data_IF_877287878840
#
_entry.id   IF_877287878840
#
_cell.length_a   1.000
_cell.length_b   1.000
_cell.length_c   1.000
_cell.angle_alpha   90.00
_cell.angle_beta   90.00
_cell.angle_gamma   90.00
#
_symmetry.space_group_name_H-M   'P 1'
#
loop_
_entity.id
_entity.type
_entity.pdbx_description
1 polymer ?
#
# COMPACT_ATOMS: atom_id res chain seq x y z
N UNK A 1 -32.96 24.72 5.84
CA UNK A 1 -33.47 23.60 7.21
C UNK A 1 -35.49 23.85 6.65
N UNK A 2 -35.93 24.85 6.79
CA UNK A 2 -37.57 24.68 6.66
C UNK A 2 -37.89 23.47 5.57
N UNK A 3 -37.40 24.12 4.30
CA UNK A 3 -37.26 23.26 3.17
C UNK A 3 -36.67 21.65 2.96
N UNK A 4 -35.47 21.32 4.04
CA UNK A 4 -35.38 19.98 4.06
C UNK A 4 -36.50 19.01 4.96
N UNK A 5 -36.70 19.71 6.15
CA UNK A 5 -37.61 19.20 7.36
C UNK A 5 -38.65 19.16 6.14
N UNK A 6 -39.95 19.73 5.19
CA UNK A 6 -40.63 19.64 4.43
C UNK A 6 -40.30 18.04 3.74
N UNK A 7 -39.06 18.20 2.86
CA UNK A 7 -38.77 16.96 2.79
C UNK A 7 -39.03 15.70 3.35
N UNK A 8 -38.50 15.49 4.16
CA UNK A 8 -38.48 14.60 5.42
C UNK A 8 -39.66 13.99 5.89
N UNK A 9 -41.16 15.31 5.56
CA UNK A 9 -42.14 15.16 5.83
C UNK A 9 -43.29 14.65 4.81
N UNK A 10 -42.58 14.24 3.57
CA UNK A 10 -42.91 14.11 2.43
C UNK A 10 -42.54 12.97 2.30
N UNK A 11 -41.45 12.55 2.43
CA UNK A 11 -41.14 11.20 2.49
C UNK A 11 -41.16 10.51 3.84
N UNK A 12 -41.72 10.75 4.72
CA UNK A 12 -42.69 9.85 5.93
C UNK A 12 -43.66 9.89 5.47
N UNK A 13 -44.88 10.71 4.61
CA UNK A 13 -46.39 10.64 4.42
C UNK A 13 -45.79 9.46 2.90
N UNK A 14 -45.35 9.08 2.23
CA UNK A 14 -44.66 8.36 1.16
C UNK A 14 -44.89 8.78 0.02
N UNK A 15 -44.65 10.37 -0.06
CA UNK A 15 -45.09 11.13 -1.50
C UNK A 15 -43.59 11.54 -1.97
N UNK A 16 -43.33 10.20 -2.36
CA UNK A 16 -41.75 9.91 -2.65
C UNK A 16 -41.48 11.46 -3.92
N UNK A 17 -42.29 11.30 -4.92
CA UNK A 17 -42.22 12.26 -6.34
C UNK A 17 -41.61 14.03 -5.89
N UNK A 18 -42.72 14.07 -4.89
CA UNK A 18 -42.60 15.35 -4.38
C UNK A 18 -41.53 15.96 -3.49
N UNK A 19 -41.44 14.45 -2.81
CA UNK A 19 -40.07 15.07 -1.84
C UNK A 19 -38.93 15.42 -2.76
N UNK A 20 -38.47 14.49 -3.55
CA UNK A 20 -37.88 14.52 -4.90
C UNK A 20 -37.76 15.88 -5.67
N UNK A 21 -38.57 16.52 -6.11
CA UNK A 21 -38.52 17.48 -6.86
C UNK A 21 -38.23 18.76 -5.80
N UNK A 22 -39.23 18.28 -5.01
CA UNK A 22 -37.96 19.81 -3.61
C UNK A 22 -37.37 19.68 -3.23
N UNK A 23 -36.44 18.47 -3.31
CA UNK A 23 -34.97 18.40 -3.04
C UNK A 23 -34.05 18.57 -4.08
N UNK A 24 -34.55 18.31 -5.41
CA UNK A 24 -33.71 18.73 -6.78
C UNK A 24 -33.93 20.63 -6.33
N UNK A 25 -35.13 21.29 -6.06
CA UNK A 25 -35.00 22.97 -5.88
C UNK A 25 -34.11 23.34 -5.34
N UNK A 26 -33.94 22.52 -3.83
CA UNK A 26 -32.81 22.97 -2.73
C UNK A 26 -31.82 22.65 -3.60
N UNK A 27 -31.08 21.52 -3.98
CA UNK A 27 -29.43 21.38 -4.06
C UNK A 27 -29.52 22.53 -5.23
N UNK A 28 -30.31 22.62 -6.25
CA UNK A 28 -29.89 24.09 -7.29
C UNK A 28 -29.80 25.13 -6.84
N UNK A 29 -30.15 25.43 -5.53
CA UNK A 29 -30.25 26.46 -4.86
C UNK A 29 -28.85 26.75 -3.84
N UNK A 30 -28.21 25.06 -3.39
CA UNK A 30 -27.37 25.12 -2.53
C UNK A 30 -26.99 24.08 -3.06
N UNK A 31 -25.72 24.53 -4.09
CA UNK A 31 -25.01 22.90 -4.95
C UNK A 31 -23.82 22.70 -3.49
N UNK A 32 -23.41 23.33 -3.05
CA UNK A 32 -22.00 22.94 -2.21
C UNK A 32 -22.91 22.29 -1.02
N UNK A 33 -23.83 21.85 -0.74
CA UNK A 33 -24.80 20.53 0.45
C UNK A 33 -24.25 19.42 0.32
N UNK A 34 -23.32 19.06 0.00
CA UNK A 34 -22.65 17.55 -0.07
C UNK A 34 -23.19 16.52 0.37
N UNK A 35 -24.28 16.87 1.41
CA UNK A 35 -24.85 15.68 2.03
C UNK A 35 -26.41 15.66 1.34
N UNK A 36 -27.09 16.82 0.49
CA UNK A 36 -27.86 16.43 0.16
C UNK A 36 -27.93 15.84 -1.33
N UNK A 37 -26.78 16.31 -1.66
CA UNK A 37 -26.28 16.10 -3.27
C UNK A 37 -25.89 14.43 -2.83
N UNK A 38 -25.60 14.20 -2.09
CA UNK A 38 -25.66 12.31 -1.85
C UNK A 38 -26.90 11.70 -1.71
N UNK A 39 -27.56 12.48 -0.69
CA UNK A 39 -29.07 11.87 -0.53
C UNK A 39 -30.37 12.10 -2.03
N UNK A 40 -29.98 13.10 -2.56
CA UNK A 40 -30.66 12.97 -3.98
C UNK A 40 -29.98 12.55 -5.04
N UNK A 41 -29.06 11.99 -5.01
CA UNK A 41 -28.10 11.40 -6.30
C UNK A 41 -28.90 9.62 -6.03
N UNK A 42 -29.08 9.59 -4.37
CA UNK A 42 -29.52 8.20 -4.20
C UNK A 42 -31.18 8.47 -4.97
N UNK A 43 -31.81 8.88 -4.03
CA UNK A 43 -33.44 9.19 -4.82
C UNK A 43 -33.41 9.31 -6.30
N UNK A 44 -32.90 9.93 -6.68
CA UNK A 44 -32.61 9.70 -8.52
C UNK A 44 -32.46 8.40 -9.28
N UNK A 45 -31.61 7.46 -8.11
CA UNK A 45 -31.77 6.10 -9.02
C UNK A 45 -33.43 5.38 -8.65
N UNK A 46 -34.38 5.84 -7.44
CA UNK A 46 -35.30 5.46 -7.02
C UNK A 46 -36.70 5.70 -8.00
N UNK A 47 -36.70 7.19 -8.64
CA UNK A 47 -37.76 8.36 -8.98
C UNK A 47 -37.38 8.77 -10.20
N UNK A 48 -35.64 8.99 -10.67
CA UNK A 48 -35.29 9.66 -11.95
C UNK A 48 -35.25 8.34 -12.69
N UNK A 49 -35.33 9.05 -13.87
CA UNK A 49 -34.26 8.88 -15.33
C UNK A 49 -33.21 8.07 -15.16
N UNK A 50 -32.57 6.84 -15.76
CA UNK A 50 -31.22 6.57 -16.04
C UNK A 50 -30.44 7.75 -16.24
N UNK A 51 -30.82 8.99 -17.14
CA UNK A 51 -29.69 10.38 -17.24
C UNK A 51 -29.78 10.97 -16.26
N UNK A 52 -30.95 11.41 -15.71
CA UNK A 52 -31.54 12.11 -14.31
C UNK A 52 -30.26 11.62 -12.84
N UNK A 53 -29.88 10.04 -12.70
CA UNK A 53 -29.40 9.54 -12.18
C UNK A 53 -27.91 9.64 -12.23
N UNK A 54 -27.33 9.40 -13.67
CA UNK A 54 -26.09 9.69 -13.88
C UNK A 54 -25.83 11.24 -13.45
N UNK A 55 -26.61 12.23 -14.31
CA UNK A 55 -26.45 13.54 -13.60
C UNK A 55 -26.14 13.92 -12.12
N UNK A 56 -27.09 13.13 -11.52
CA UNK A 56 -26.85 13.32 -9.98
C UNK A 56 -25.32 12.96 -9.07
N UNK A 57 -25.69 11.91 -9.92
CA UNK A 57 -24.28 11.31 -9.33
C UNK A 57 -22.84 11.74 -9.34
N UNK A 58 -22.67 12.29 -10.95
CA UNK A 58 -21.56 12.99 -11.04
C UNK A 58 -21.23 14.31 -10.92
N UNK A 59 -23.09 15.32 -10.33
CA UNK A 59 -22.95 15.70 -9.43
C UNK A 59 -22.17 15.59 -8.29
N UNK A 60 -22.74 14.44 -7.52
CA UNK A 60 -22.68 14.06 -6.07
C UNK A 60 -20.78 14.12 -6.13
N UNK A 61 -19.73 13.26 -6.93
CA UNK A 61 -18.70 12.91 -6.73
C UNK A 61 -17.87 13.84 -7.12
N UNK A 62 -18.52 15.50 -7.86
CA UNK A 62 -17.72 16.56 -8.40
C UNK A 62 -17.88 17.38 -6.89
N UNK A 63 -18.46 17.23 -6.18
CA UNK A 63 -18.71 18.04 -5.24
C UNK A 63 -18.50 17.23 -3.53
N UNK A 64 -18.81 16.24 -3.32
CA UNK A 64 -18.85 15.74 -2.45
C UNK A 64 -16.99 14.60 -2.50
N UNK A 65 -16.01 15.19 -2.50
CA UNK A 65 -15.18 14.77 -3.08
C UNK A 65 -14.87 13.85 -1.87
N UNK A 66 -14.83 14.06 -0.87
CA UNK A 66 -14.39 13.36 0.32
C UNK A 66 -15.90 12.21 0.92
N UNK A 67 -16.60 12.52 0.34
CA UNK A 67 -17.45 11.29 0.66
C UNK A 67 -17.53 9.85 -0.04
N UNK A 68 -17.16 8.76 0.81
CA UNK A 68 -16.80 7.43 0.14
C UNK A 68 -18.52 6.96 -0.17
N UNK A 69 -19.36 7.53 0.37
CA UNK A 69 -20.87 6.61 -0.20
C UNK A 69 -20.63 7.14 -1.40
N UNK A 70 -21.02 8.18 -1.84
CA UNK A 70 -20.88 8.31 -3.30
C UNK A 70 -20.38 7.98 -4.13
N UNK A 71 -18.94 7.40 -4.26
CA UNK A 71 -18.29 6.53 -4.38
C UNK A 71 -18.61 5.45 -4.77
N UNK A 72 -19.06 4.80 -3.45
CA UNK A 72 -19.84 3.28 -3.34
C UNK A 72 -20.79 2.94 -3.70
N UNK A 73 -22.33 4.28 -3.91
CA UNK A 73 -23.27 3.78 -4.59
C UNK A 73 -23.07 4.31 -6.04
N UNK A 74 -22.54 5.36 -6.53
CA UNK A 74 -21.80 6.11 -7.72
C UNK A 74 -21.45 4.47 -9.16
N UNK A 75 -20.87 4.12 -8.05
CA UNK A 75 -20.21 3.17 -8.90
C UNK A 75 -20.76 1.84 -9.15
N UNK A 76 -21.41 1.01 -8.01
CA UNK A 76 -22.39 0.30 -8.35
C UNK A 76 -23.56 0.45 -8.89
N UNK A 77 -23.95 1.59 -8.61
CA UNK A 77 -25.08 2.21 -9.99
C UNK A 77 -24.61 1.62 -11.85
N UNK A 78 -23.59 2.41 -11.71
CA UNK A 78 -22.83 1.98 -13.07
C UNK A 78 -22.57 0.52 -13.54
N UNK A 79 -22.17 0.00 -12.63
CA UNK A 79 -21.75 -1.72 -12.70
C UNK A 79 -23.25 -2.47 -13.30
N UNK A 80 -24.26 -1.69 -12.23
CA UNK A 80 -25.89 -2.24 -12.40
C UNK A 80 -26.82 -2.09 -13.70
N UNK A 81 -26.29 -1.12 -14.80
CA UNK A 81 -26.61 -0.37 -15.67
C UNK A 81 -26.25 -1.18 -17.14
N UNK A 82 -24.95 -1.73 -16.62
CA UNK A 82 -23.53 -2.23 -17.72
C UNK A 82 -22.71 -1.90 -18.04
N UNK A 83 -22.40 -0.55 -17.57
CA UNK A 83 -20.86 0.08 -17.52
C UNK A 83 -19.96 0.31 -16.60
N UNK A 84 -19.40 -0.78 -17.22
CA UNK A 84 -18.10 -1.81 -16.37
C UNK A 84 -17.32 -0.69 -15.80
N UNK A 85 -16.74 -0.45 -17.10
CA UNK A 85 -15.42 0.84 -16.77
C UNK A 85 -15.55 1.42 -15.99
N UNK A 86 -16.82 2.68 -16.27
CA UNK A 86 -16.89 3.72 -15.63
C UNK A 86 -17.24 3.22 -14.16
N UNK A 87 -18.19 2.46 -14.00
CA UNK A 87 -18.21 1.88 -12.52
C UNK A 87 -16.90 1.45 -11.64
N UNK A 88 -16.13 0.44 -12.49
CA UNK A 88 -14.60 -0.15 -12.08
C UNK A 88 -14.06 1.34 -11.91
N UNK A 89 -13.87 2.23 -12.28
CA UNK A 89 -13.14 3.78 -12.85
C UNK A 89 -13.68 4.34 -11.34
N UNK A 90 -14.66 4.60 -11.16
CA UNK A 90 -15.18 5.46 -9.75
C UNK A 90 -15.18 4.09 -8.22
N UNK A 91 -14.89 2.80 -8.30
CA UNK A 91 -15.49 2.40 -6.97
C UNK A 91 -13.88 2.47 -6.71
N UNK A 92 -12.71 2.50 -7.60
CA UNK A 92 -11.29 2.21 -7.84
C UNK A 92 -10.39 3.96 -7.19
N UNK A 93 -11.05 4.77 -7.39
CA UNK A 93 -11.33 6.24 -7.07
C UNK A 93 -11.93 5.98 -5.42
N UNK A 94 -12.62 5.76 -5.15
CA UNK A 94 -13.41 5.19 -4.03
C UNK A 94 -12.98 4.70 -2.82
N UNK A 95 -11.71 3.51 -3.43
CA UNK A 95 -10.99 2.91 -2.34
C UNK A 95 -9.75 3.29 -2.23
N UNK A 96 -9.22 4.36 -3.18
CA UNK A 96 -8.35 4.54 -3.12
C UNK A 96 -8.23 6.12 -1.78
N UNK A 97 -9.76 6.44 -2.28
CA UNK A 97 -10.25 7.63 -0.97
C UNK A 97 -10.10 7.36 0.22
N UNK A 98 -10.82 6.00 0.68
CA UNK A 98 -11.14 5.32 1.91
C UNK A 98 -11.25 3.14 1.28
N UNK A 99 -10.40 2.95 2.00
CA UNK A 99 -9.93 1.49 1.46
C UNK A 99 -11.50 0.31 2.07
N UNK A 100 -12.01 1.21 3.31
CA UNK A 100 -12.86 0.40 3.88
C UNK A 100 -14.81 0.82 3.23
N UNK A 101 -14.49 1.38 1.97
CA UNK A 101 -14.97 1.31 0.92
C UNK A 101 -15.96 -0.53 0.10
N UNK A 102 -14.93 -1.02 0.36
CA UNK A 102 -14.96 -2.57 -0.06
C UNK A 102 -14.61 -3.44 1.23
N UNK A 103 -15.40 -3.16 2.16
CA UNK A 103 -15.00 -3.72 3.72
C UNK A 103 -16.67 -3.31 4.59
N UNK A 104 -17.18 -2.36 4.43
CA UNK A 104 -18.34 -1.76 5.16
C UNK A 104 -19.37 -2.97 5.02
N UNK A 105 -19.35 -3.92 4.53
CA UNK A 105 -20.14 -5.25 4.86
C UNK A 105 -19.62 -5.88 6.00
N UNK A 106 -18.50 -5.71 6.44
CA UNK A 106 -18.44 -6.13 7.61
C UNK A 106 -18.63 -5.74 8.97
N UNK A 107 -19.13 -4.57 8.88
CA UNK A 107 -19.61 -3.80 10.05
C UNK A 107 -21.22 -3.70 10.48
N UNK A 108 -21.26 -3.81 11.93
CA UNK A 108 -22.66 -4.67 12.23
C UNK A 108 -23.65 -3.27 12.22
N UNK A 109 -22.88 -1.80 12.65
CA UNK A 109 -23.15 -0.64 12.40
C UNK A 109 -23.97 0.02 10.69
N UNK A 110 -23.30 -0.79 10.00
CA UNK A 110 -23.88 -0.27 8.49
C UNK A 110 -24.85 -0.62 8.10
N UNK A 111 -25.86 0.10 7.23
CA UNK A 111 -27.11 -0.30 6.61
C UNK A 111 -27.05 -1.51 5.52
N UNK A 112 -27.89 -2.08 5.76
CA UNK A 112 -28.03 -3.24 4.56
C UNK A 112 -27.77 -3.00 3.53
N UNK A 113 -28.25 -1.69 3.03
CA UNK A 113 -28.07 -1.38 1.34
C UNK A 113 -26.66 -0.85 0.71
N UNK A 114 -26.26 -0.43 1.84
CA UNK A 114 -24.62 -0.11 1.70
C UNK A 114 -23.46 -1.61 2.46
N UNK A 115 -24.49 -2.49 2.99
CA UNK A 115 -23.07 -3.50 3.27
C UNK A 115 -23.21 -4.16 1.62
N UNK A 116 -24.77 -4.16 1.22
CA UNK A 116 -24.62 -5.29 -0.21
C UNK A 116 -23.87 -4.91 -1.52
N UNK A 117 -23.85 -3.40 -1.21
CA UNK A 117 -23.18 -2.20 -2.25
C UNK A 117 -21.63 -2.40 -1.90
N UNK A 118 -21.77 -2.47 -0.78
CA UNK A 118 -19.62 -2.48 -0.29
C UNK A 118 -19.59 -4.69 -0.98
N UNK A 119 -20.13 -5.32 -0.80
CA UNK A 119 -19.96 -6.66 -1.34
C UNK A 119 -19.66 -6.60 -2.65
N UNK A 120 -21.13 -6.17 -3.34
CA UNK A 120 -20.50 -6.14 -4.92
C UNK A 120 -19.41 -5.37 -5.36
N UNK A 121 -19.31 -4.29 -4.78
CA UNK A 121 -17.75 -3.44 -5.09
C UNK A 121 -16.43 -4.23 -4.81
N UNK A 122 -16.58 -4.78 -3.50
CA UNK A 122 -15.07 -6.01 -3.47
C UNK A 122 -14.89 -6.87 -4.04
N UNK A 123 -16.19 -7.87 -4.66
CA UNK A 123 -16.47 -8.75 -5.46
C UNK A 123 -15.66 -7.99 -7.12
N UNK A 124 -16.40 -6.68 -7.82
CA UNK A 124 -16.12 -6.54 -8.79
C UNK A 124 -14.74 -5.82 -9.02
N UNK A 125 -14.29 -5.34 -8.28
CA UNK A 125 -12.85 -4.86 -7.86
C UNK A 125 -11.90 -6.44 -7.64
N UNK A 126 -12.40 -6.95 -7.24
CA UNK A 126 -11.18 -8.58 -6.52
C UNK A 126 -10.70 -9.02 -7.94
N UNK A 127 -11.79 -9.25 -8.67
CA UNK A 127 -12.33 -9.77 -10.19
C UNK A 127 -11.49 -9.04 -11.42
N UNK A 128 -11.67 -8.20 -11.15
CA UNK A 128 -10.91 -7.16 -11.94
C UNK A 128 -9.29 -7.03 -11.84
N UNK A 129 -9.32 -6.86 -10.96
CA UNK A 129 -7.58 -6.54 -10.34
C UNK A 129 -7.05 -8.22 -10.71
N UNK A 130 -8.00 -9.66 -10.53
CA UNK A 130 -7.20 -10.96 -10.87
C UNK A 130 -6.86 -11.01 -12.38
N UNK A 131 -8.04 -10.59 -13.18
CA UNK A 131 -7.92 -10.79 -14.12
C UNK A 131 -6.75 -10.31 -14.96
N UNK A 132 -6.70 -8.82 -14.44
CA UNK A 132 -5.75 -8.00 -15.01
C UNK A 132 -4.51 -8.46 -14.48
N UNK A 133 -3.99 -9.39 -13.25
CA UNK A 133 -2.93 -9.74 -13.23
C UNK A 133 -2.49 -10.85 -14.03
N UNK A 134 -3.74 -11.58 -14.19
CA UNK A 134 -3.69 -12.70 -15.31
C UNK A 134 -3.06 -12.53 -16.27
N UNK A 135 -3.80 -11.00 -17.03
CA UNK A 135 -3.54 -10.72 -18.42
C UNK A 135 -2.11 -10.35 -18.34
N UNK A 136 -1.46 -9.50 -17.53
CA UNK A 136 -0.45 -9.29 -17.34
C UNK A 136 1.35 -10.37 -17.60
N UNK A 137 0.39 -11.41 -17.20
CA UNK A 137 1.34 -12.66 -17.03
C UNK A 137 1.22 -14.05 -18.07
N UNK A 138 0.29 -13.45 -18.86
CA UNK A 138 -0.19 -14.39 -19.91
C UNK A 138 0.27 -15.13 -20.96
N UNK A 139 1.11 -14.38 -21.48
CA UNK A 139 2.94 -14.24 -22.35
C UNK A 139 4.05 -14.91 -21.73
N UNK A 140 3.89 -15.06 -20.65
CA UNK A 140 5.23 -15.97 -19.76
C UNK A 140 5.37 -17.05 -19.41
N UNK A 141 5.61 -17.84 -20.60
CA UNK A 141 5.50 -19.68 -20.00
C UNK A 141 6.06 -19.85 -18.30
N UNK A 142 7.26 -19.42 -18.56
CA UNK A 142 8.28 -19.61 -17.64
C UNK A 142 8.28 -18.96 -16.30
N UNK A 143 7.25 -18.40 -16.32
CA UNK A 143 6.98 -17.73 -14.58
C UNK A 143 5.61 -18.47 -14.19
N UNK A 144 5.58 -19.49 -14.03
CA UNK A 144 4.32 -19.87 -13.31
C UNK A 144 4.19 -19.81 -12.05
N UNK A 145 5.13 -19.43 -10.62
CA UNK A 145 5.06 -18.77 -9.71
C UNK A 145 4.36 -18.18 -9.61
N UNK A 146 4.70 -16.97 -10.67
CA UNK A 146 3.99 -15.85 -10.51
C UNK A 146 2.51 -15.20 -10.77
N UNK A 147 2.30 -16.39 -12.25
CA UNK A 147 0.84 -16.69 -12.51
C UNK A 147 0.34 -16.63 -11.21
N UNK A 148 0.57 -17.57 -10.11
CA UNK A 148 -0.53 -18.00 -9.51
C UNK A 148 -0.04 -16.86 -8.02
N UNK A 149 0.37 -15.86 -8.04
CA UNK A 149 0.21 -14.71 -7.11
C UNK A 149 -0.88 -14.56 -6.91
N UNK A 150 -0.36 -13.85 -5.68
CA UNK A 150 -2.08 -13.10 -4.73
C UNK A 150 -1.60 -12.39 -4.33
N UNK A 151 -2.52 -11.41 -4.89
CA UNK A 151 -2.85 -9.97 -4.55
C UNK A 151 -3.58 -10.03 -2.98
N UNK A 152 -2.92 -9.66 -1.59
CA UNK A 152 -4.20 -10.34 -0.32
C UNK A 152 -5.51 -9.19 -0.53
N UNK A 153 -5.08 -8.00 -0.59
CA UNK A 153 -6.14 -7.05 -1.12
C UNK A 153 -6.95 -6.97 -1.35
N UNK A 154 -6.91 -8.03 -3.16
CA UNK A 154 -8.14 -8.09 -3.97
C UNK A 154 -7.58 -9.43 -5.10
N UNK A 155 -7.49 -10.21 -4.24
CA UNK A 155 -7.48 -11.31 -4.67
C UNK A 155 -8.99 -12.40 -4.78
N UNK A 156 -9.66 -12.34 -5.96
CA UNK A 156 -10.88 -13.22 -5.55
C UNK A 156 -11.26 -14.51 -5.29
N UNK A 157 -10.17 -15.14 -4.84
CA UNK A 157 -10.44 -16.76 -4.11
C UNK A 157 -10.07 -16.92 -2.91
N UNK A 158 -10.34 -17.49 -2.20
CA UNK A 158 -9.91 -17.60 -1.18
C UNK A 158 -8.66 -18.02 -0.75
N UNK A 159 -7.78 -18.27 0.28
CA UNK A 159 -6.13 -18.52 0.13
C UNK A 159 -5.71 -18.54 1.32
N UNK A 160 -4.54 -19.59 1.62
CA UNK A 160 -4.14 -19.52 3.10
C UNK A 160 -2.23 -19.11 2.86
N UNK A 161 -2.27 -18.09 3.38
CA UNK A 161 -0.51 -18.35 4.14
C UNK A 161 -0.08 -19.76 4.40
N UNK A 162 0.93 -19.86 3.79
CA UNK A 162 2.00 -20.77 3.65
C UNK A 162 2.51 -21.05 4.84
N UNK A 163 2.76 -20.20 6.00
CA UNK A 163 2.94 -19.45 7.69
C UNK A 163 2.21 -18.80 8.14
N UNK A 164 2.29 -19.81 9.44
CA UNK A 164 0.74 -18.76 10.30
C UNK A 164 0.59 -17.72 10.63
N UNK A 165 2.53 -17.01 10.77
CA UNK A 165 3.20 -15.64 11.28
C UNK A 165 3.27 -15.31 9.94
N UNK A 166 3.30 -15.22 8.51
CA UNK A 166 3.62 -15.13 7.22
C UNK A 166 2.25 -14.30 6.89
N UNK A 167 1.91 -12.72 6.43
CA UNK A 167 1.31 -12.19 6.17
C UNK A 167 1.43 -10.57 5.12
N UNK A 168 2.15 -11.08 4.07
CA UNK A 168 2.09 -9.68 3.12
C UNK A 168 1.12 -9.26 2.92
N UNK A 169 0.82 -7.65 2.75
CA UNK A 169 0.01 -7.15 2.88
C UNK A 169 -0.55 -6.94 1.07
N UNK A 170 0.39 -6.57 0.41
CA UNK A 170 0.25 -6.54 -1.17
C UNK A 170 0.01 -7.58 -2.18
N UNK A 171 1.73 -8.78 -2.00
CA UNK A 171 1.74 -9.07 -2.97
C UNK A 171 2.43 -10.97 -2.15
N UNK A 172 1.80 -11.94 -3.40
CA UNK A 172 2.37 -13.00 -1.64
C UNK A 172 2.22 -14.16 -3.10
N UNK A 173 3.84 -15.14 -2.96
CA UNK A 173 3.84 -16.36 -4.00
C UNK A 173 3.64 -17.45 -3.15
N UNK A 174 2.67 -18.40 -3.53
CA UNK A 174 2.39 -19.43 -2.08
C UNK A 174 3.24 -20.65 -2.68
N UNK A 175 4.27 -20.50 -3.38
CA UNK A 175 5.59 -21.69 -4.34
C UNK A 175 6.86 -21.23 -2.94
N UNK A 176 7.18 -20.29 -3.20
CA UNK A 176 8.17 -19.53 -2.08
C UNK A 176 8.51 -20.17 -0.75
N UNK A 177 9.75 -20.92 -0.20
CA UNK A 177 10.30 -21.15 0.86
C UNK A 177 9.91 -20.37 2.09
N UNK A 178 9.24 -20.67 2.97
CA UNK A 178 8.74 -19.70 3.69
C UNK A 178 9.04 -19.93 5.12
N UNK A 179 10.46 -18.82 5.51
CA UNK A 179 11.42 -19.23 7.07
C UNK A 179 11.62 -17.82 6.89
N UNK A 180 11.84 -17.61 8.94
CA UNK A 180 11.63 -16.20 9.00
C UNK A 180 13.41 -15.22 8.90
N UNK A 181 14.17 -16.20 8.88
CA UNK A 181 15.97 -15.84 8.93
C UNK A 181 16.49 -16.76 8.22
N UNK A 182 17.51 -15.80 7.08
CA UNK A 182 17.94 -16.81 5.92
C UNK A 182 19.52 -16.40 6.28
N UNK A 183 20.56 -17.48 6.43
CA UNK A 183 22.08 -16.93 5.75
C UNK A 183 22.22 -16.36 4.88
N UNK A 184 22.37 -15.35 4.67
CA UNK A 184 23.09 -14.49 3.45
C UNK A 184 23.69 -14.93 2.80
N UNK A 185 25.34 -15.98 3.00
CA UNK A 185 25.84 -17.10 1.76
C UNK A 185 25.08 -17.81 1.08
N UNK A 186 23.63 -18.06 1.85
CA UNK A 186 22.88 -19.18 1.07
C UNK A 186 21.97 -18.49 0.28
N UNK A 187 21.11 -16.96 0.52
CA UNK A 187 20.62 -16.35 -0.58
C UNK A 187 21.16 -15.51 -1.48
N UNK A 188 22.45 -14.91 -1.17
CA UNK A 188 23.08 -14.10 -2.04
C UNK A 188 24.97 -14.16 -1.76
N UNK A 189 25.20 -13.30 -2.43
CA UNK A 189 26.88 -13.35 -2.05
C UNK A 189 26.73 -12.53 -0.76
N UNK A 190 26.45 -12.43 0.01
CA UNK A 190 26.81 -11.64 1.37
C UNK A 190 28.07 -11.28 1.81
N UNK A 191 29.01 -11.77 1.50
CA UNK A 191 30.49 -11.84 1.70
C UNK A 191 31.06 -10.54 1.18
N UNK A 192 30.07 -9.97 -0.32
CA UNK A 192 30.93 -8.78 -0.34
C UNK A 192 30.73 -7.68 0.43
N UNK A 193 29.49 -7.55 0.79
CA UNK A 193 29.16 -6.71 1.75
C UNK A 193 30.02 -6.94 3.45
N UNK A 194 29.86 -8.13 4.19
CA UNK A 194 30.54 -8.04 5.03
C UNK A 194 32.04 -8.08 5.20
N UNK A 195 32.45 -8.38 4.11
CA UNK A 195 33.80 -7.62 3.71
C UNK A 195 34.37 -6.34 3.48
N UNK A 196 33.34 -5.64 3.29
CA UNK A 196 33.52 -4.01 2.58
C UNK A 196 32.98 -3.37 4.25
N UNK A 197 32.95 -3.58 4.88
CA UNK A 197 32.27 -3.12 5.95
C UNK A 197 33.01 -2.52 6.61
N UNK A 198 34.40 -2.24 6.66
CA UNK A 198 34.80 -1.13 7.04
C UNK A 198 34.67 0.24 6.32
N UNK A 199 34.44 0.33 5.00
CA UNK A 199 34.57 1.04 3.41
C UNK A 199 33.13 1.74 4.07
N UNK A 200 32.05 1.05 4.19
CA UNK A 200 30.73 1.00 4.37
C UNK A 200 30.40 1.81 5.54
N UNK A 201 31.32 1.84 6.79
CA UNK A 201 31.17 2.46 8.23
C UNK A 201 31.81 3.63 8.26
N UNK A 202 33.14 3.44 7.30
CA UNK A 202 34.11 4.89 6.96
C UNK A 202 33.23 5.94 6.24
N UNK A 203 32.28 5.41 5.31
CA UNK A 203 31.76 6.34 4.60
C UNK A 203 30.46 6.34 4.95
N UNK A 204 30.05 5.57 5.83
CA UNK A 204 28.67 6.28 6.82
C UNK A 204 29.26 7.46 8.12
N UNK A 205 30.08 7.22 8.68
CA UNK A 205 31.01 7.94 9.29
C UNK A 205 31.02 9.50 8.98
N UNK A 206 31.23 9.99 7.51
CA UNK A 206 31.78 11.08 6.97
C UNK A 206 30.03 11.48 6.85
N UNK A 207 28.87 10.76 7.36
CA UNK A 207 28.19 11.61 7.00
C UNK A 207 26.79 11.98 8.19
N UNK A 208 27.57 11.69 9.55
CA UNK A 208 26.74 11.66 10.73
C UNK A 208 26.50 13.34 10.57
N UNK A 209 27.46 14.08 10.46
CA UNK A 209 27.09 15.66 10.70
C UNK A 209 26.03 16.26 9.89
N UNK A 210 25.81 14.91 8.61
CA UNK A 210 25.07 15.47 7.81
C UNK A 210 23.94 15.04 7.57
N UNK A 211 23.19 13.87 8.52
CA UNK A 211 21.82 13.62 8.84
C UNK A 211 20.70 13.82 8.82
N UNK A 212 20.95 15.02 9.60
CA UNK A 212 19.53 16.13 9.61
C UNK A 212 19.51 17.03 8.19
N UNK A 213 19.91 17.23 7.45
CA UNK A 213 20.46 17.85 6.22
C UNK A 213 19.49 16.68 5.06
N UNK A 214 19.83 15.22 5.25
CA UNK A 214 19.90 14.18 4.05
C UNK A 214 18.57 13.27 4.68
N UNK A 215 18.41 13.98 5.75
CA UNK A 215 17.42 12.57 6.47
C UNK A 215 16.38 13.17 6.44
N UNK A 216 14.63 12.16 6.39
CA UNK A 216 13.86 12.50 6.41
C UNK A 216 13.47 11.57 7.79
N UNK A 217 11.93 12.00 8.21
CA UNK A 217 10.93 10.58 8.89
C UNK A 217 10.72 9.70 8.39
N UNK A 218 11.17 8.36 8.40
CA UNK A 218 11.15 7.00 7.44
C UNK A 218 9.70 6.99 7.39
N UNK A 219 8.74 6.93 8.54
CA UNK A 219 7.45 6.89 8.51
C UNK A 219 6.94 8.35 8.22
N UNK A 220 5.41 8.27 7.57
CA UNK A 220 4.94 9.21 7.23
C UNK A 220 3.95 9.50 8.30
N UNK A 221 3.43 10.94 8.30
CA UNK A 221 2.27 10.81 9.54
C UNK A 221 1.36 10.53 9.68
N UNK A 222 0.90 9.95 8.33
CA UNK A 222 -0.57 8.93 8.39
C UNK A 222 -0.36 7.61 9.03
N UNK A 223 0.81 6.95 9.22
CA UNK A 223 1.14 5.93 9.90
C UNK A 223 0.85 6.12 11.54
N UNK A 224 0.42 7.11 12.02
CA UNK A 224 0.60 7.90 13.68
C UNK A 224 -0.75 6.67 14.04
N UNK A 225 -1.67 6.31 13.25
CA UNK A 225 -3.07 5.46 13.63
C UNK A 225 -2.79 3.84 13.18
N UNK A 226 -1.72 3.17 13.07
CA UNK A 226 -1.46 2.31 12.69
C UNK A 226 -0.53 1.56 13.62
N UNK A 227 -0.51 2.10 14.84
CA UNK A 227 0.33 1.51 15.96
C UNK A 227 1.60 2.25 15.81
N UNK A 228 2.24 2.70 15.07
CA UNK A 228 3.64 3.92 14.83
C UNK A 228 3.58 5.14 15.64
N UNK A 229 2.85 5.62 16.61
CA UNK A 229 2.45 7.14 17.25
C UNK A 229 3.32 7.54 17.52
N UNK A 230 4.63 7.18 18.02
CA UNK A 230 5.85 7.59 18.41
C UNK A 230 7.14 7.67 17.27
N UNK A 231 6.42 7.36 16.18
CA UNK A 231 7.43 6.86 15.27
C UNK A 231 7.42 8.13 13.69
N UNK A 232 5.74 7.61 13.80
CA UNK A 232 4.97 8.41 12.50
C UNK A 232 5.12 9.81 12.51
N UNK A 233 6.05 10.36 11.35
CA UNK A 233 6.42 11.97 11.61
C UNK A 233 7.56 12.11 12.43
N UNK A 234 8.21 11.61 12.73
CA UNK A 234 9.40 11.79 14.17
C UNK A 234 10.51 11.54 13.35
N UNK A 235 12.15 12.28 13.57
CA UNK A 235 12.72 11.92 13.54
C UNK A 235 13.65 11.00 14.74
N UNK A 236 12.90 10.13 15.24
CA UNK A 236 13.17 9.22 16.35
C UNK A 236 13.39 7.92 15.57
N UNK A 237 13.20 7.81 14.03
CA UNK A 237 13.62 6.79 13.23
C UNK A 237 13.83 7.55 11.82
N UNK A 238 15.15 8.08 11.50
CA UNK A 238 15.42 8.87 10.40
C UNK A 238 16.15 7.69 9.38
N UNK A 239 15.43 8.26 7.73
CA UNK A 239 16.23 7.56 6.66
C UNK A 239 16.70 8.74 6.13
N UNK A 240 18.17 7.82 5.61
CA UNK A 240 18.73 8.54 4.66
C UNK A 240 18.46 7.39 3.16
N UNK A 241 17.40 7.96 2.61
CA UNK A 241 17.74 7.02 1.03
C UNK A 241 18.77 7.46 0.25
N UNK A 242 19.72 5.79 0.11
CA UNK A 242 20.37 6.08 -0.97
C UNK A 242 18.81 5.69 -2.25
N UNK A 243 18.10 4.57 -2.66
CA UNK A 243 17.29 4.41 -3.27
C UNK A 243 15.95 4.27 -2.71
N UNK A 244 14.74 5.55 -3.13
CA UNK A 244 13.74 5.06 -2.86
C UNK A 244 12.74 5.18 -3.98
N UNK A 245 11.43 3.87 -4.04
CA UNK A 245 10.95 3.92 -4.57
C UNK A 245 11.65 3.90 -6.33
N UNK A 246 13.00 3.22 -6.72
CA UNK A 246 13.81 2.79 -7.43
C UNK A 246 14.36 4.07 -8.05
N UNK A 247 14.04 4.87 -7.43
CA UNK A 247 14.71 6.58 -7.66
C UNK A 247 15.98 6.83 -7.09
N UNK A 248 17.72 6.55 -7.32
CA UNK A 248 18.59 7.03 -6.72
C UNK A 248 18.65 8.69 -6.37
N UNK A 249 18.86 8.41 -4.92
CA UNK A 249 19.54 9.84 -4.42
C UNK A 249 20.91 10.22 -4.84
N UNK A 250 21.36 11.25 -5.68
CA UNK A 250 22.37 11.52 -6.39
C UNK A 250 22.91 12.33 -5.54
N UNK A 251 22.56 12.90 -4.20
CA UNK A 251 23.14 13.72 -3.34
C UNK A 251 24.12 12.83 -2.74
N UNK A 252 23.06 12.10 -1.95
CA UNK A 252 23.85 10.87 -0.91
C UNK A 252 24.83 9.95 -1.57
N UNK A 253 24.13 9.53 -3.10
CA UNK A 253 24.99 8.84 -3.71
C UNK A 253 27.29 9.67 -3.90
N UNK A 254 27.13 10.97 -3.95
CA UNK A 254 28.32 11.30 -4.23
C UNK A 254 29.17 11.27 -2.60
N UNK A 255 28.26 10.73 -1.31
CA UNK A 255 29.04 10.37 -0.11
C UNK A 255 29.14 9.00 -0.01
N UNK A 256 28.90 8.22 -0.48
CA UNK A 256 28.75 6.46 -0.49
C UNK A 256 29.31 5.73 -1.91
N UNK A 257 30.23 5.95 -2.89
CA UNK A 257 30.33 5.65 -3.89
C UNK A 257 30.88 4.14 -3.48
N UNK A 258 31.87 4.10 -2.75
CA UNK A 258 32.29 2.35 -2.32
C UNK A 258 31.26 1.76 -2.08
N UNK A 259 30.08 2.13 -1.29
CA UNK A 259 29.06 1.18 -0.75
C UNK A 259 28.20 0.91 -1.88
N UNK A 260 28.42 1.71 -2.97
CA UNK A 260 27.08 1.78 -3.99
C UNK A 260 27.71 0.81 -4.87
N UNK A 261 29.17 0.92 -5.30
CA UNK A 261 30.10 -0.07 -5.96
C UNK A 261 29.57 -1.68 -5.41
N UNK A 262 29.86 -1.68 -4.05
CA UNK A 262 29.85 -3.51 -3.54
C UNK A 262 27.85 -3.73 -3.37
N UNK A 263 26.97 -2.75 -3.13
CA UNK A 263 25.74 -3.35 -3.79
C UNK A 263 24.83 -3.49 -5.00
N UNK A 264 25.98 -2.81 -6.26
CA UNK A 264 26.00 -3.51 -7.14
C UNK A 264 25.72 -4.54 -7.86
N UNK A 265 26.87 -5.45 -6.70
CA UNK A 265 27.21 -7.09 -6.88
C UNK A 265 26.56 -7.81 -6.19
N UNK A 266 25.42 -7.36 -6.51
CA UNK A 266 24.09 -8.06 -5.33
C UNK A 266 23.12 -8.46 -6.11
N UNK A 267 22.14 -9.31 -5.36
CA UNK A 267 21.12 -9.49 -6.89
C UNK A 267 19.83 -8.56 -5.93
N UNK A 268 19.97 -7.26 -5.81
CA UNK A 268 19.28 -6.23 -5.48
C UNK A 268 17.73 -6.38 -6.25
N UNK A 269 16.53 -6.14 -5.26
CA UNK A 269 15.05 -6.09 -5.27
C UNK A 269 14.79 -4.88 -5.80
N UNK A 270 14.17 -4.96 -7.23
CA UNK A 270 13.68 -3.81 -8.03
C UNK A 270 12.78 -4.09 -8.65
N UNK A 271 11.73 -3.51 -8.34
CA UNK A 271 10.05 -3.27 -9.12
C UNK A 271 10.16 -2.20 -10.32
N UNK A 272 11.44 -1.58 -10.73
CA UNK A 272 12.19 -1.36 -12.11
C UNK A 272 13.25 -1.56 -12.00
N UNK A 273 14.39 -1.33 -12.93
CA UNK A 273 15.79 -1.35 -13.40
C UNK A 273 16.43 -1.41 -12.17
N UNK A 274 16.42 -0.53 -11.71
CA UNK A 274 17.34 0.01 -10.10
C UNK A 274 16.36 -0.85 -8.67
N UNK A 275 17.45 -0.73 -7.68
CA UNK A 275 16.79 -1.13 -6.58
C UNK A 275 15.71 -0.34 -6.23
N UNK A 276 14.84 -1.19 -5.44
CA UNK A 276 13.60 -0.16 -4.65
C UNK A 276 13.92 0.48 -3.69
N UNK A 277 14.50 0.02 -2.59
CA UNK A 277 14.63 0.95 -1.38
C UNK A 277 16.05 0.27 -1.20
N UNK A 278 17.00 1.82 -0.77
CA UNK A 278 18.56 1.25 0.13
C UNK A 278 18.37 2.65 0.52
N UNK A 279 18.66 2.41 1.90
CA UNK A 279 18.91 3.51 2.81
C UNK A 279 19.21 2.68 4.55
N UNK A 280 19.74 3.95 4.78
CA UNK A 280 20.59 3.68 6.37
C UNK A 280 19.73 4.27 6.90
N UNK A 281 18.84 3.54 8.14
CA UNK A 281 18.22 3.84 9.04
C UNK A 281 18.32 3.78 10.41
N UNK A 282 18.35 5.14 10.88
CA UNK A 282 18.85 5.59 12.34
C UNK A 282 17.97 5.69 13.37
N UNK A 283 17.70 4.62 14.20
CA UNK A 283 16.69 4.15 14.96
C UNK A 283 17.52 4.91 16.59
N UNK A 284 16.55 6.13 17.12
CA UNK A 284 17.16 6.61 18.57
C UNK A 284 17.30 5.52 19.38
N UNK A 285 17.73 6.00 20.15
CA UNK A 285 17.72 5.38 21.67
C UNK A 285 16.44 5.16 22.62
N UNK A 286 16.64 3.99 23.06
CA UNK A 286 15.45 3.37 23.74
C UNK A 286 14.01 3.48 22.87
N UNK A 287 14.25 3.01 21.73
CA UNK A 287 12.99 3.22 20.68
C UNK A 287 12.82 1.62 20.44
N UNK A 288 11.41 1.77 19.85
CA UNK A 288 10.80 0.39 20.06
C UNK A 288 9.89 0.36 18.31
N UNK A 289 10.02 -0.36 16.99
CA UNK A 289 9.75 -0.42 15.93
C UNK A 289 8.58 -1.42 16.25
N UNK A 290 7.44 -1.11 16.89
CA UNK A 290 6.61 -2.28 17.06
C UNK A 290 5.93 -3.52 15.87
N UNK A 291 5.43 -4.54 16.10
CA UNK A 291 5.11 -5.79 15.60
C UNK A 291 4.28 -5.17 14.18
N UNK A 292 5.01 -5.62 13.23
CA UNK A 292 4.62 -5.38 11.58
C UNK A 292 4.45 -6.43 11.02
N UNK A 293 4.21 -6.10 9.20
CA UNK A 293 4.44 -7.16 8.60
C UNK A 293 4.82 -6.55 7.00
N UNK A 294 5.66 -7.02 6.50
CA UNK A 294 6.28 -6.30 5.15
C UNK A 294 4.98 -6.85 4.05
N UNK A 295 5.11 -5.91 2.87
CA UNK A 295 4.58 -5.37 1.72
C UNK A 295 4.65 -7.21 1.03
N UNK A 296 5.47 -7.93 0.67
CA UNK A 296 5.24 -9.44 -0.12
C UNK A 296 6.73 -10.33 0.47
N UNK A 297 6.49 -11.28 -0.16
CA UNK A 297 7.46 -11.79 0.28
C UNK A 297 8.39 -12.79 -1.17
N UNK A 298 8.65 -11.41 -2.15
CA UNK A 298 9.26 -12.01 -3.35
C UNK A 298 10.79 -11.31 -3.08
N UNK A 299 10.81 -11.02 -1.91
CA UNK A 299 12.42 -10.18 -1.55
C UNK A 299 12.36 -10.53 -0.05
N UNK A 300 14.28 -10.84 -0.06
CA UNK A 300 14.41 -11.10 1.80
C UNK A 300 15.15 -9.54 2.34
N UNK A 301 14.38 -8.69 3.31
CA UNK A 301 15.54 -7.89 3.52
C UNK A 301 16.70 -8.13 4.23
N UNK A 302 17.49 -7.07 4.08
CA UNK A 302 19.39 -7.18 4.58
C UNK A 302 19.33 -5.99 5.38
N UNK A 303 19.74 -6.51 7.21
CA UNK A 303 20.33 -5.62 7.09
C UNK A 303 21.79 -5.92 7.74
N UNK A 304 22.63 -4.63 7.58
CA UNK A 304 24.15 -4.13 7.82
C UNK A 304 23.93 -3.49 8.60
N UNK A 305 24.25 -4.22 10.22
CA UNK A 305 24.44 -2.92 11.05
C UNK A 305 25.88 -2.64 11.44
N UNK A 306 25.66 -1.20 11.25
CA UNK A 306 26.80 -0.16 11.35
C UNK A 306 27.36 0.37 12.31
N UNK A 307 26.35 0.78 13.41
CA UNK A 307 26.50 1.43 14.98
C UNK A 307 25.64 0.62 15.59
N UNK A 308 25.85 0.06 16.28
CA UNK A 308 25.17 -1.09 17.66
C UNK A 308 25.29 -0.97 18.62
N UNK A 309 24.71 -0.18 20.13
CA UNK A 309 25.13 0.55 20.77
C UNK A 309 24.05 -1.14 22.02
N UNK A 310 25.03 -1.42 22.90
CA UNK A 310 24.41 -2.18 23.87
C UNK A 310 23.42 -3.18 23.18
N UNK A 311 22.37 -4.27 23.48
CA UNK A 311 21.71 -5.53 23.17
C UNK A 311 20.36 -5.03 22.43
N UNK A 312 20.44 -4.38 21.44
CA UNK A 312 19.41 -4.21 20.68
C UNK A 312 19.45 -5.45 19.85
N UNK A 313 18.16 -5.48 19.30
CA UNK A 313 17.37 -6.90 18.48
C UNK A 313 16.63 -6.53 17.34
N UNK A 314 16.32 -7.72 16.49
CA UNK A 314 15.25 -8.13 15.95
C UNK A 314 14.28 -9.67 16.13
N UNK A 315 13.13 -9.33 15.97
CA UNK A 315 12.50 -10.01 16.12
C UNK A 315 11.90 -10.71 15.08
N UNK A 316 11.91 -11.50 14.38
CA UNK A 316 11.00 -12.51 13.19
C UNK A 316 10.43 -13.55 13.36
N UNK A 317 9.21 -13.63 13.59
CA UNK A 317 8.28 -14.42 14.17
C UNK A 317 8.60 -14.91 15.49
N UNK A 318 8.83 -16.01 16.01
CA UNK A 318 9.35 -16.31 16.94
C UNK A 318 10.42 -16.61 17.38
N UNK A 319 11.83 -15.71 16.42
CA UNK A 319 12.81 -16.38 16.70
C UNK A 319 13.60 -14.38 16.10
N UNK A 320 14.80 -14.19 18.03
CA UNK A 320 15.44 -13.23 17.94
C UNK A 320 16.66 -13.49 17.31
N UNK A 321 17.08 -12.37 16.87
CA UNK A 321 18.54 -11.92 16.63
C UNK A 321 19.33 -10.88 16.86
N UNK A 322 20.19 -10.78 17.87
CA UNK A 322 20.91 -9.48 18.39
C UNK A 322 21.60 -8.74 17.04
N UNK A 323 21.71 -7.26 17.13
CA UNK A 323 22.90 -6.80 16.32
C UNK A 323 24.17 -7.12 16.24
N UNK A 324 24.96 -7.28 15.45
CA UNK A 324 26.36 -7.49 15.60
C UNK A 324 27.08 -6.20 14.10
N UNK A 325 27.66 -5.61 14.98
CA UNK A 325 28.84 -4.35 13.76
C UNK A 325 29.07 -5.83 13.08
N UNK A 326 28.96 -5.26 11.66
CA UNK A 326 29.70 -5.56 10.07
C UNK A 326 28.91 -7.76 10.09
N UNK A 327 27.82 -7.84 10.45
CA UNK A 327 27.25 -8.99 10.67
C UNK A 327 25.72 -8.73 9.95
N UNK A 328 25.70 -9.51 8.86
CA UNK A 328 24.49 -9.64 8.38
C UNK A 328 23.52 -10.14 8.70
N UNK A 329 22.19 -9.63 9.06
CA UNK A 329 20.96 -10.14 8.94
C UNK A 329 20.41 -10.40 7.91
N UNK A 330 19.76 -11.10 7.91
CA UNK A 330 18.64 -11.57 6.55
C UNK A 330 17.35 -12.24 6.76
N UNK A 331 16.25 -11.79 6.64
CA UNK A 331 14.90 -12.53 7.53
C UNK A 331 13.82 -11.86 5.96
N UNK A 332 12.71 -12.63 5.92
CA UNK A 332 11.68 -12.11 5.20
C UNK A 332 10.72 -11.80 6.27
N UNK A 333 10.72 -9.78 5.68
CA UNK A 333 10.15 -9.27 6.54
C UNK A 333 8.23 -9.41 6.43
N UNK A 334 7.68 -10.35 5.46
CA UNK A 334 6.61 -10.86 5.11
C UNK A 334 6.06 -11.74 6.26
N UNK A 335 7.01 -11.87 7.05
CA UNK A 335 6.90 -12.09 8.68
C UNK A 335 6.64 -11.29 9.70
N UNK A 336 5.88 -11.86 10.75
CA UNK A 336 5.43 -10.56 11.81
C UNK A 336 7.14 -10.20 12.16
N UNK A 337 6.83 -8.96 12.65
CA UNK A 337 8.73 -8.94 13.01
C UNK A 337 8.48 -7.57 13.73
N UNK A 338 9.33 -6.96 14.51
CA UNK A 338 9.92 -5.83 15.35
C UNK A 338 11.37 -5.98 15.56
N UNK A 339 11.88 -4.55 16.00
CA UNK A 339 12.92 -3.94 16.14
C UNK A 339 13.01 -3.16 17.51
N UNK A 340 14.26 -3.36 17.86
CA UNK A 340 14.25 -2.78 19.56
C UNK A 340 15.81 -2.39 19.26
N UNK A 341 15.81 -0.71 20.20
CA UNK A 341 17.03 -0.05 20.27
C UNK A 341 16.63 0.07 21.70
N UNK A 342 17.33 -0.89 22.93
CA UNK A 342 17.69 -0.86 24.16
C UNK A 342 18.78 0.08 24.85
N UNK A 343 19.10 0.85 24.50
CA UNK A 343 20.74 1.24 24.60
C UNK A 343 20.15 2.31 25.09
N UNK A 344 21.20 3.52 25.45
CA UNK A 344 21.03 5.09 25.49
C UNK A 344 21.75 5.89 24.10
N UNK A 345 22.23 5.00 23.28
CA UNK A 345 22.55 5.58 21.99
C UNK A 345 21.92 5.29 20.54
N UNK A 346 21.93 5.69 19.77
CA UNK A 346 21.65 5.56 18.52
C UNK A 346 22.16 4.76 17.53
N UNK A 347 20.94 3.23 17.05
CA UNK A 347 21.03 2.42 16.33
C UNK A 347 21.52 2.67 15.08
N UNK A 348 22.47 2.26 14.18
CA UNK A 348 22.34 2.55 12.63
C UNK A 348 22.67 1.47 11.95
N UNK A 349 21.65 1.07 11.25
CA UNK A 349 21.89 -0.52 10.04
C UNK A 349 21.95 0.42 8.63
N UNK A 350 22.09 -0.10 7.84
CA UNK A 350 22.05 -0.18 6.45
C UNK A 350 20.72 -1.42 5.70
N UNK A 351 19.98 -0.50 5.65
CA UNK A 351 18.87 -1.56 5.19
C UNK A 351 18.77 -1.42 3.32
N UNK A 352 18.83 -2.73 2.97
CA UNK A 352 18.37 -3.21 1.77
C UNK A 352 18.02 -4.19 1.34
N UNK A 353 16.92 -4.88 0.04
CA UNK A 353 16.11 -5.95 -0.15
C UNK A 353 17.04 -6.81 -1.28
N UNK A 354 17.31 -8.35 -1.11
CA UNK A 354 17.41 -8.89 -2.15
C UNK A 354 16.31 -9.35 -2.76
N UNK A 355 16.44 -9.98 -4.63
CA UNK A 355 15.24 -11.24 -4.38
C UNK A 355 15.29 -12.19 -3.55
N UNK A 356 14.19 -12.64 -3.79
CA UNK A 356 14.47 -14.35 -3.13
C UNK A 356 14.86 -15.31 -3.90
N UNK A 357 15.91 -15.68 -2.90
CA UNK A 357 16.73 -16.90 -4.00
C UNK A 357 16.48 -17.88 -4.74
N UNK A 358 14.61 -18.20 -4.43
CA UNK A 358 14.32 -19.28 -5.50
C UNK A 358 13.75 -18.74 -6.64
N UNK A 359 13.69 -17.28 -6.82
CA UNK A 359 12.97 -16.36 -8.38
C UNK A 359 14.34 -16.47 -9.05
N UNK A 360 13.87 -16.90 -10.39
CA UNK A 360 14.59 -16.83 -11.53
C UNK A 360 14.34 -15.35 -12.14
N UNK A 361 15.09 -14.78 -12.97
CA UNK A 361 15.13 -13.65 -13.64
C UNK A 361 14.44 -13.64 -14.63
N UNK A 362 13.54 -14.87 -14.64
CA UNK A 362 12.10 -14.72 -16.03
C UNK A 362 11.10 -14.26 -14.73
N UNK A 363 11.04 -14.37 -13.62
CA UNK A 363 9.96 -14.12 -12.79
C UNK A 363 10.22 -13.25 -12.47
N UNK A 364 11.74 -12.64 -11.65
CA UNK A 364 11.48 -11.38 -11.23
C UNK A 364 11.13 -10.34 -12.29
N UNK A 365 11.12 -10.41 -13.68
CA UNK A 365 10.64 -9.65 -14.88
C UNK A 365 9.32 -9.95 -14.66
N UNK A 366 8.90 -10.84 -14.27
CA UNK A 366 7.26 -10.97 -14.46
C UNK A 366 6.73 -10.64 -13.18
N UNK A 367 7.01 -10.47 -12.25
CA UNK A 367 6.93 -9.70 -10.76
C UNK A 367 6.92 -8.14 -11.17
N UNK A 368 7.67 -7.65 -11.49
CA UNK A 368 7.85 -6.20 -12.45
C UNK A 368 6.76 -5.56 -12.99
N UNK A 369 6.75 -6.76 -14.35
CA UNK A 369 5.64 -6.59 -15.20
C UNK A 369 4.36 -6.32 -14.53
N UNK A 370 3.97 -7.62 -13.51
CA UNK A 370 2.66 -7.44 -12.68
C UNK A 370 2.41 -6.06 -11.83
N UNK A 371 3.33 -5.13 -11.59
CA UNK A 371 3.44 -4.01 -11.13
C UNK A 371 3.32 -2.84 -11.62
N UNK A 372 4.04 -3.00 -12.68
CA UNK A 372 3.77 -1.48 -13.93
C UNK A 372 2.58 -1.96 -14.51
N UNK A 373 1.95 -3.08 -15.06
CA UNK A 373 0.79 -3.12 -15.67
C UNK A 373 -0.53 -2.85 -14.33
N UNK A 374 -0.38 -2.82 -12.91
CA UNK A 374 -1.40 -2.82 -11.72
C UNK A 374 -1.13 -1.22 -11.98
N UNK A 375 0.07 -0.57 -12.00
CA UNK A 375 0.09 0.73 -11.93
C UNK A 375 -0.38 1.78 -12.85
N UNK A 376 -0.42 0.89 -14.24
CA UNK A 376 -0.84 1.53 -15.46
C UNK A 376 -2.22 1.26 -15.12
N UNK A 377 -2.93 0.23 -14.75
CA UNK A 377 -4.50 -0.18 -14.71
C UNK A 377 -5.16 0.60 -13.81
N UNK A 378 -4.06 1.39 -12.23
CA UNK A 378 -4.94 1.99 -11.64
C UNK A 378 -4.78 3.66 -12.55
N UNK A 379 -4.07 3.70 -13.22
CA UNK A 379 -3.62 5.68 -13.87
C UNK A 379 -4.84 5.54 -14.91
N UNK A 380 -5.11 4.24 -15.47
CA UNK A 380 -5.89 4.42 -16.72
C UNK A 380 -7.27 4.97 -16.22
N UNK A 381 -7.62 3.98 -15.02
CA UNK A 381 -9.22 4.60 -14.27
C UNK A 381 -8.92 5.75 -13.77
N UNK A 382 -7.74 6.03 -13.13
CA UNK A 382 -8.01 7.66 -12.60
C UNK A 382 -7.88 8.96 -13.91
N UNK A 383 -7.55 8.45 -15.00
CA UNK A 383 -8.03 9.50 -16.24
C UNK A 383 -9.34 8.98 -16.92
N UNK A 384 -10.25 7.98 -17.05
CA UNK A 384 -10.93 7.66 -17.06
C UNK A 384 -12.35 8.33 -15.87
N UNK A 385 -11.65 8.03 -14.45
CA UNK A 385 -12.70 9.38 -13.45
C UNK A 385 -13.18 10.57 -14.00
N UNK A 386 -11.71 11.02 -14.47
CA UNK A 386 -11.31 12.69 -14.45
C UNK A 386 -12.02 12.88 -15.90
N UNK A 387 -12.43 11.91 -16.71
CA UNK A 387 -12.76 12.35 -18.04
C UNK A 387 -14.42 12.07 -17.88
N UNK A 388 -14.78 11.46 -16.73
CA UNK A 388 -16.65 11.04 -16.37
C UNK A 388 -17.02 12.10 -15.53
N UNK A 389 -16.27 12.81 -14.75
CA UNK A 389 -16.37 14.44 -14.29
C UNK A 389 -16.00 15.13 -15.01
#
# INVERSE_FOLDING_TARGET
>A
MAELNQVNELFGQGRNEQAYELLNQYIQQNPDDVEQLYRFAVLSEQLGTVDDTKHAYISCLRKATNNVLCYLYAGTYYLNIGEKEAGLAILSQGQDLDARLTMFYRYEQVAEQTKKRSYQADIALRNFYTEQHQKAISTKPDAEAVRNAIWPQTHNNAFTYLAEQQRPHLFYLPTLTAQPFWRANEAFNGQVIEQGFDIIKSEFNALVDKIDGLGEPYLDEKYKQQGFDKLAGSANWTALHLFKDGILNPELARHVPQTLALLKQLPLYGLIEQPYEVFYSVLKAGQHITTHYGLSNHSLTVHLPIIVPGDGYIKVADQQRAWQEGKLVTFDDSFIHEAINLSNADRVVLIFSVWHPELSDAEQKAIQQSFEHRQRIQAEHRAYFNNLL
#
